data_IF_461076902585
#
_entry.id   IF_461076902585
#
_cell.length_a   1.000
_cell.length_b   1.000
_cell.length_c   1.000
_cell.angle_alpha   90.00
_cell.angle_beta   90.00
_cell.angle_gamma   90.00
#
_symmetry.space_group_name_H-M   'P 1'
#
loop_
_entity.id
_entity.type
_entity.pdbx_description
1 polymer ?
#
# COMPACT_ATOMS: atom_id res chain seq x y z
N UNK A 1 13.92 -13.30 -13.46
CA UNK A 1 14.01 -12.62 -11.53
C UNK A 1 12.93 -11.52 -11.42
N UNK A 2 11.81 -11.36 -10.60
CA UNK A 2 10.65 -10.31 -10.67
C UNK A 2 11.08 -10.26 -9.28
N UNK A 3 11.55 -8.91 -9.01
CA UNK A 3 11.68 -8.34 -7.83
C UNK A 3 11.16 -6.68 -8.13
N UNK A 4 10.73 -6.01 -6.97
CA UNK A 4 10.13 -4.41 -7.13
C UNK A 4 10.21 -4.01 -5.59
N UNK A 5 11.21 -2.63 -5.51
CA UNK A 5 11.52 -1.73 -4.10
C UNK A 5 10.70 -0.60 -4.85
N UNK A 6 9.78 0.01 -3.93
CA UNK A 6 9.02 1.04 -3.49
C UNK A 6 8.54 1.72 -2.32
N UNK A 7 8.88 2.90 -2.00
CA UNK A 7 8.99 3.81 -1.36
C UNK A 7 7.98 4.64 -1.59
N UNK A 8 6.49 4.32 -0.61
CA UNK A 8 5.13 5.46 -1.13
C UNK A 8 5.04 5.66 0.41
N UNK A 9 3.60 6.46 0.27
CA UNK A 9 2.53 6.76 1.22
C UNK A 9 1.06 5.69 1.02
N UNK A 10 0.46 5.24 2.37
CA UNK A 10 -0.56 4.83 2.48
C UNK A 10 -1.92 5.81 1.87
N UNK A 11 -2.20 5.17 0.78
CA UNK A 11 -3.63 6.54 0.18
C UNK A 11 -5.02 6.45 0.94
N UNK A 12 -5.49 4.89 2.06
CA UNK A 12 -6.68 4.57 2.84
C UNK A 12 -5.95 4.23 4.03
N UNK A 13 -6.76 4.34 4.83
CA UNK A 13 -7.18 3.28 6.21
C UNK A 13 -6.83 1.66 5.59
N UNK A 14 -6.33 1.19 6.91
CA UNK A 14 -5.80 -0.63 6.73
C UNK A 14 -6.92 -1.64 6.90
N UNK A 15 -7.42 -1.89 6.23
CA UNK A 15 -8.62 -2.79 6.62
C UNK A 15 -8.28 -4.40 6.07
N UNK A 16 -7.99 -5.30 7.41
CA UNK A 16 -7.83 -6.62 7.52
C UNK A 16 -8.69 -7.50 6.99
N UNK A 17 -8.91 -8.03 5.90
CA UNK A 17 -9.93 -9.21 5.44
C UNK A 17 -9.61 -10.20 5.55
N UNK A 18 -10.55 -11.12 6.08
CA UNK A 18 -10.21 -12.97 6.52
C UNK A 18 -10.68 -13.86 4.62
N UNK A 19 -9.51 -14.42 4.65
CA UNK A 19 -9.77 -14.93 3.07
C UNK A 19 -9.88 -16.32 3.34
N UNK A 20 -10.75 -16.98 3.33
CA UNK A 20 -10.47 -18.77 3.65
C UNK A 20 -10.51 -19.05 5.02
N UNK A 21 -10.14 -19.82 5.30
CA UNK A 21 -10.10 -20.55 7.15
C UNK A 21 -8.33 -19.71 7.55
N UNK A 22 -8.28 -18.67 8.49
CA UNK A 22 -7.46 -18.55 8.81
C UNK A 22 -6.34 -17.20 7.84
N UNK A 23 -6.43 -17.06 6.78
CA UNK A 23 -5.82 -16.29 5.77
C UNK A 23 -5.95 -14.97 6.10
N UNK A 24 -5.13 -13.93 6.27
CA UNK A 24 -6.04 -12.33 6.13
C UNK A 24 -4.73 -11.80 5.22
N UNK A 25 -5.83 -10.87 4.30
CA UNK A 25 -5.22 -9.92 3.14
C UNK A 25 -5.55 -8.65 3.56
N UNK A 26 -4.38 -7.64 3.35
CA UNK A 26 -4.58 -6.30 3.61
C UNK A 26 -4.62 -5.56 1.79
N UNK A 27 -5.72 -5.41 1.12
CA UNK A 27 -5.09 -4.49 -0.13
C UNK A 27 -5.30 -3.05 -0.08
N UNK A 28 -4.23 -2.42 -0.33
CA UNK A 28 -4.00 -0.72 0.00
C UNK A 28 -3.63 -0.53 -1.55
N UNK A 29 -3.10 1.04 -1.87
CA UNK A 29 -2.53 1.59 -2.34
C UNK A 29 -1.26 2.49 -2.10
N UNK A 30 -0.16 2.45 -2.76
CA UNK A 30 0.90 3.19 -2.57
C UNK A 30 0.68 4.31 -3.43
N UNK A 31 0.76 5.73 -2.60
CA UNK A 31 1.59 7.52 -3.57
C UNK A 31 2.86 6.73 -3.47
N UNK A 32 3.31 6.81 -4.87
CA UNK A 32 4.81 6.74 -4.91
C UNK A 32 5.14 8.06 -5.94
N UNK A 33 5.91 8.97 -5.24
CA UNK A 33 6.25 10.21 -5.84
C UNK A 33 7.17 9.79 -7.38
N UNK A 34 7.02 10.31 -8.01
CA UNK A 34 8.12 10.65 -9.09
C UNK A 34 8.80 11.82 -9.30
N UNK A 35 10.34 10.98 -9.05
CA UNK A 35 11.29 12.07 -8.92
C UNK A 35 11.58 13.29 -9.94
N UNK A 36 10.69 13.50 -11.32
CA UNK A 36 10.89 14.17 -12.36
C UNK A 36 9.20 15.11 -12.26
N UNK A 37 9.63 16.52 -11.67
CA UNK A 37 8.45 17.34 -11.93
C UNK A 37 7.92 17.58 -13.53
N UNK A 38 6.59 17.83 -13.69
CA UNK A 38 6.40 18.26 -14.74
C UNK A 38 6.54 19.46 -15.07
N UNK A 39 6.68 20.09 -16.14
CA UNK A 39 7.20 21.43 -17.04
C UNK A 39 6.48 22.19 -15.75
N UNK A 40 5.14 22.22 -15.40
CA UNK A 40 4.15 23.05 -14.77
C UNK A 40 4.57 23.45 -13.10
N UNK A 41 5.60 22.32 -12.45
CA UNK A 41 6.40 22.59 -11.65
C UNK A 41 5.71 21.89 -10.14
N UNK A 42 4.42 21.16 -10.52
CA UNK A 42 3.42 20.21 -10.14
C UNK A 42 4.20 18.98 -9.73
N UNK A 43 3.98 18.24 -8.29
CA UNK A 43 4.88 17.42 -7.82
C UNK A 43 3.02 15.86 -8.09
N UNK A 44 4.18 14.82 -8.92
CA UNK A 44 2.99 13.75 -9.57
C UNK A 44 3.59 12.86 -8.77
N UNK A 45 2.35 11.81 -8.56
CA UNK A 45 2.74 10.50 -7.70
C UNK A 45 1.94 9.35 -8.90
N UNK A 46 2.32 8.01 -8.55
CA UNK A 46 1.98 6.67 -9.13
C UNK A 46 0.98 6.48 -7.70
N UNK A 47 0.05 5.46 -8.24
CA UNK A 47 -0.49 5.10 -7.02
C UNK A 47 -0.63 3.55 -7.72
N UNK A 48 0.16 2.70 -7.01
CA UNK A 48 0.56 1.73 -7.47
C UNK A 48 -0.15 0.28 -5.77
N UNK A 49 -1.24 -0.44 -6.57
CA UNK A 49 -2.27 -1.41 -6.14
C UNK A 49 -1.14 -2.23 -5.31
N UNK A 50 -0.98 -2.41 -3.50
CA UNK A 50 -0.58 -3.57 -3.49
C UNK A 50 -1.62 -4.43 -2.19
N UNK A 51 -1.25 -5.63 -2.69
CA UNK A 51 -1.57 -6.58 -1.47
C UNK A 51 -0.42 -6.91 -0.38
N UNK A 52 -0.99 -7.90 0.60
CA UNK A 52 -0.32 -7.77 1.73
C UNK A 52 -0.97 -9.02 2.68
N UNK A 53 -0.37 -9.86 2.67
CA UNK A 53 -0.67 -11.13 3.21
C UNK A 53 -0.09 -11.23 4.68
N UNK A 54 -1.05 -12.00 5.59
CA UNK A 54 -0.80 -12.84 7.12
C UNK A 54 -0.07 -11.90 7.83
N UNK A 55 0.89 -12.15 8.45
CA UNK A 55 1.87 -11.61 9.00
C UNK A 55 2.15 -10.36 9.13
N UNK A 56 2.50 -10.34 7.79
CA UNK A 56 3.06 -9.04 6.79
C UNK A 56 1.65 -7.52 6.96
N UNK A 57 0.68 -8.22 6.77
CA UNK A 57 -0.64 -7.72 6.84
C UNK A 57 -0.97 -7.54 7.97
N UNK A 58 -0.86 -8.44 8.93
CA UNK A 58 -1.09 -7.78 10.81
C UNK A 58 -0.15 -6.79 11.16
N UNK A 59 1.46 -6.60 10.87
CA UNK A 59 2.57 -5.81 10.90
C UNK A 59 2.02 -4.32 10.43
N UNK A 60 1.33 -4.13 9.48
CA UNK A 60 0.53 -3.61 8.50
C UNK A 60 -0.05 -2.39 9.36
N UNK A 61 -1.16 -2.93 9.90
CA UNK A 61 -2.43 -2.74 10.75
C UNK A 61 -1.93 -2.11 11.96
N UNK A 62 -1.30 -2.90 12.50
CA UNK A 62 -0.49 -2.43 13.83
C UNK A 62 0.64 -0.82 13.92
N UNK A 63 1.20 -1.01 13.19
CA UNK A 63 2.34 -0.19 13.36
C UNK A 63 2.29 0.92 11.75
N UNK A 64 1.09 1.06 10.65
CA UNK A 64 0.65 1.79 9.94
C UNK A 64 -0.81 3.38 9.87
N UNK A 65 -1.18 3.85 9.82
CA UNK A 65 -1.99 4.07 9.03
C UNK A 65 -2.29 4.91 7.78
N UNK A 66 -3.40 5.35 7.45
CA UNK A 66 -3.50 6.16 6.29
C UNK A 66 -2.54 7.34 6.48
N UNK A 67 -1.96 7.66 5.26
CA UNK A 67 -0.53 8.69 5.33
C UNK A 67 0.83 8.13 6.02
N UNK A 68 1.31 6.89 6.23
CA UNK A 68 1.93 6.93 6.61
C UNK A 68 3.62 6.27 5.60
N UNK A 69 4.34 7.26 5.31
CA UNK A 69 5.34 6.92 4.47
C UNK A 69 6.05 5.24 4.91
N UNK A 70 6.01 4.49 4.21
CA UNK A 70 6.89 2.87 4.24
C UNK A 70 7.31 2.47 2.31
N UNK A 71 8.60 1.75 3.11
CA UNK A 71 9.45 1.03 1.88
C UNK A 71 8.76 -0.08 2.02
N UNK A 72 8.61 -0.77 0.57
CA UNK A 72 8.34 -2.40 0.14
C UNK A 72 8.80 -3.19 -0.52
N UNK A 73 9.20 -4.60 -0.16
CA UNK A 73 9.67 -5.14 -1.08
C UNK A 73 8.30 -5.86 -1.76
N UNK A 74 8.73 -6.71 -2.50
CA UNK A 74 7.96 -7.71 -3.31
C UNK A 74 7.92 -7.85 -4.45
N UNK A 75 6.81 -8.46 -5.55
CA UNK A 75 7.19 -8.99 -6.93
C UNK A 75 5.31 -8.40 -7.53
N UNK A 76 5.64 -7.65 -8.94
CA UNK A 76 4.67 -7.46 -9.61
C UNK A 76 4.15 -8.35 -9.82
N UNK A 77 2.47 -8.63 -10.33
CA UNK A 77 1.56 -9.91 -10.52
C UNK A 77 0.91 -9.09 -11.19
N UNK A 78 0.55 -9.92 -12.87
CA UNK A 78 -0.84 -9.57 -13.43
C UNK A 78 -1.90 -10.59 -13.26
N UNK A 79 -3.03 -10.37 -13.00
CA UNK A 79 -4.10 -11.46 -12.90
C UNK A 79 -5.41 -10.76 -13.66
N UNK A 80 -6.33 -11.62 -13.74
CA UNK A 80 -7.64 -11.30 -14.21
C UNK A 80 -8.41 -11.95 -13.99
N UNK A 81 -9.93 -10.94 -13.59
CA UNK A 81 -11.07 -11.69 -13.42
C UNK A 81 -12.63 -10.78 -14.44
N UNK A 82 -13.07 -11.93 -14.00
CA UNK A 82 -14.77 -11.32 -14.80
C UNK A 82 -15.51 -10.33 -13.88
N UNK A 83 -15.82 -9.42 -14.17
CA UNK A 83 -16.48 -8.30 -13.17
C UNK A 83 -17.76 -8.86 -13.51
N UNK A 84 -18.96 -8.14 -12.82
CA UNK A 84 -20.40 -8.55 -12.96
C UNK A 84 -21.01 -8.29 -14.04
N UNK A 85 -20.41 -7.36 -15.37
CA UNK A 85 -20.85 -7.72 -16.67
C UNK A 85 -20.19 -8.41 -17.39
N UNK A 86 -19.85 -9.14 -16.82
CA UNK A 86 -19.25 -10.69 -17.81
C UNK A 86 -18.04 -9.95 -18.78
N UNK A 87 -17.45 -9.20 -18.39
CA UNK A 87 -16.05 -8.12 -18.97
C UNK A 87 -14.66 -8.88 -17.93
N UNK A 88 -13.76 -8.82 -18.96
CA UNK A 88 -12.66 -9.76 -18.11
C UNK A 88 -11.99 -8.52 -17.97
N UNK A 89 -11.25 -8.42 -17.32
CA UNK A 89 -10.69 -6.93 -16.24
C UNK A 89 -9.18 -7.57 -16.03
N UNK A 90 -8.17 -6.72 -16.53
CA UNK A 90 -7.23 -7.13 -16.42
C UNK A 90 -6.66 -6.09 -14.56
N UNK A 91 -5.97 -6.74 -13.77
CA UNK A 91 -4.71 -6.12 -12.94
C UNK A 91 -3.33 -5.90 -12.58
N UNK A 92 -2.89 -4.73 -12.82
CA UNK A 92 -1.38 -4.84 -11.74
C UNK A 92 -1.22 -4.80 -11.12
N UNK A 93 -0.83 -5.51 -9.95
CA UNK A 93 -0.53 -5.41 -8.60
C UNK A 93 0.97 -6.37 -7.82
N UNK A 94 1.15 -4.97 -6.84
CA UNK A 94 2.61 -5.55 -6.09
C UNK A 94 2.08 -6.87 -5.22
N UNK A 95 2.08 -7.71 -5.19
CA UNK A 95 2.30 -8.47 -3.63
C UNK A 95 3.68 -8.00 -2.97
N UNK A 96 3.44 -7.67 -1.51
CA UNK A 96 4.47 -7.48 -0.71
C UNK A 96 4.76 -8.33 -0.07
N UNK A 97 6.32 -8.83 0.26
CA UNK A 97 6.83 -9.77 0.92
C UNK A 97 7.63 -9.09 1.92
N UNK A 98 7.99 -8.19 2.08
CA UNK A 98 9.14 -6.98 3.19
C UNK A 98 8.21 -5.64 3.32
N UNK A 99 8.07 -5.33 4.26
CA UNK A 99 8.14 -3.70 5.20
C UNK A 99 8.92 -3.07 5.80
N UNK A 100 9.25 -1.83 5.03
CA UNK A 100 10.19 -1.10 5.97
C UNK A 100 9.36 -0.09 6.20
N UNK A 101 9.52 0.06 7.92
CA UNK A 101 9.12 0.91 8.24
C UNK A 101 9.99 2.58 8.10
N UNK A 102 10.17 4.06 7.60
CA UNK A 102 10.38 4.76 7.27
C UNK A 102 10.39 6.01 8.25
N UNK A 103 8.89 6.27 8.24
CA UNK A 103 8.48 7.25 9.20
C UNK A 103 8.77 6.60 11.06
N UNK A 104 9.14 7.25 11.63
CA UNK A 104 9.54 6.86 13.32
C UNK A 104 8.10 7.48 13.78
N UNK A 105 7.82 6.69 14.92
CA UNK A 105 6.62 6.41 15.56
C UNK A 105 6.10 8.16 16.68
N UNK A 106 7.10 8.59 16.50
CA UNK A 106 7.09 10.27 17.27
C UNK A 106 5.86 11.20 16.75
N UNK A 107 5.60 11.04 15.38
CA UNK A 107 4.33 11.84 14.48
C UNK A 107 3.16 11.33 14.50
N UNK A 108 2.36 10.20 15.19
CA UNK A 108 1.49 9.85 15.56
C UNK A 108 1.07 10.18 16.87
N UNK A 109 1.69 10.29 17.99
CA UNK A 109 1.22 11.14 18.83
C UNK A 109 0.74 12.40 18.72
N UNK A 110 2.06 13.23 17.98
CA UNK A 110 1.13 14.81 17.66
C UNK A 110 0.12 14.97 17.15
N UNK A 111 -0.66 13.95 16.90
CA UNK A 111 -1.87 14.47 16.23
C UNK A 111 -3.06 14.10 16.60
N UNK A 112 -2.89 13.43 18.49
CA UNK A 112 -3.79 12.97 19.10
C UNK A 112 -3.96 14.47 19.58
N UNK A 113 -3.11 15.30 20.78
CA UNK A 113 -3.64 16.73 21.28
C UNK A 113 -3.36 17.66 20.53
N UNK A 114 -4.91 17.97 20.31
CA UNK A 114 -5.65 19.13 20.16
C UNK A 114 -7.16 18.44 20.79
N UNK A 115 -6.94 18.95 21.95
CA UNK A 115 -7.95 19.09 22.65
C UNK A 115 -7.99 20.67 23.69
N UNK A 116 -8.18 21.44 22.84
CA UNK A 116 -9.12 22.54 23.43
C UNK A 116 -9.22 23.88 22.77
#
# INVERSE_FOLDING_TARGET
MNHVSIIGRLVRPIELQEVGTGRFVCNNTLAVQRIRKKDDGQQQADFIPIVVWDKTAHLLKQYCSKGTLLGVNGRMVSRSYVNKQNQQVYVVEMIVEEIHFIESKKKVEEAVEIPF
#
